data_IF_410543347503
#
_entry.id   IF_410543347503
#
_cell.length_a   1.000
_cell.length_b   1.000
_cell.length_c   1.000
_cell.angle_alpha   90.00
_cell.angle_beta   90.00
_cell.angle_gamma   90.00
#
_symmetry.space_group_name_H-M   'P 1'
#
loop_
_entity.id
_entity.type
_entity.pdbx_description
1 polymer ?
#
# COMPACT_ATOMS: atom_id res chain seq x y z
N UNK A 1 -4.89 19.34 15.74
CA UNK A 1 -4.76 17.51 16.56
C UNK A 1 -4.34 16.80 15.59
N UNK A 2 -5.14 16.66 14.71
CA UNK A 2 -4.95 15.63 13.37
C UNK A 2 -3.60 15.61 12.66
N UNK A 3 -2.70 16.87 12.36
CA UNK A 3 -1.20 16.83 11.85
C UNK A 3 -0.24 15.22 13.00
N UNK A 4 -0.54 15.30 13.72
CA UNK A 4 0.23 14.43 15.43
C UNK A 4 -0.38 13.12 15.09
N UNK A 5 -1.81 12.50 14.56
CA UNK A 5 -2.12 11.47 15.02
C UNK A 5 -1.98 10.32 14.29
N UNK A 6 -1.90 11.49 12.30
CA UNK A 6 -1.31 9.78 11.65
C UNK A 6 -0.19 9.13 11.79
N UNK A 7 0.90 9.99 12.02
CA UNK A 7 1.65 9.34 12.56
C UNK A 7 1.93 8.42 13.78
N UNK A 8 1.38 8.70 15.02
CA UNK A 8 1.14 8.00 16.14
C UNK A 8 0.18 6.60 15.69
N UNK A 9 -0.68 6.62 15.22
CA UNK A 9 -1.39 5.30 14.64
C UNK A 9 0.02 4.48 13.74
N UNK A 10 0.49 5.32 12.78
CA UNK A 10 1.16 4.37 11.79
C UNK A 10 2.56 3.57 12.88
N UNK A 11 3.13 4.39 14.00
CA UNK A 11 3.92 4.13 14.65
C UNK A 11 3.70 2.96 15.72
N UNK A 12 2.65 3.47 15.89
CA UNK A 12 1.68 2.22 17.08
C UNK A 12 1.62 0.85 16.31
N UNK A 13 1.07 0.93 15.06
CA UNK A 13 0.83 -0.14 14.26
C UNK A 13 1.86 -0.81 13.61
N UNK A 14 3.24 -0.33 13.78
CA UNK A 14 4.63 -0.72 13.43
C UNK A 14 4.72 -1.02 14.63
N UNK A 15 4.76 -0.52 15.67
CA UNK A 15 5.33 -1.71 16.87
C UNK A 15 4.03 -2.73 17.32
N UNK A 16 3.20 -2.44 17.36
CA UNK A 16 2.16 -3.88 17.22
C UNK A 16 2.61 -5.38 16.38
N UNK A 17 2.88 -4.49 14.89
CA UNK A 17 3.03 -5.69 13.96
C UNK A 17 4.79 -6.30 14.58
N UNK A 18 5.77 -5.59 15.08
CA UNK A 18 7.16 -5.86 15.38
C UNK A 18 7.14 -6.60 16.55
N UNK A 19 6.68 -6.12 17.64
CA UNK A 19 7.04 -6.49 18.90
C UNK A 19 5.74 -7.37 19.63
N UNK A 20 4.25 -7.12 18.97
CA UNK A 20 3.19 -7.78 19.52
C UNK A 20 3.27 -9.04 19.12
N UNK A 21 3.88 -9.91 18.92
CA UNK A 21 4.06 -11.54 18.16
C UNK A 21 4.85 -12.12 19.05
N UNK A 22 5.85 -11.03 19.82
CA UNK A 22 6.44 -11.71 20.95
C UNK A 22 6.08 -11.28 22.35
N UNK A 23 4.90 -10.31 22.61
CA UNK A 23 4.47 -10.20 24.02
C UNK A 23 2.77 -10.91 24.10
N UNK A 24 2.07 -11.86 22.95
CA UNK A 24 1.46 -12.44 22.77
C UNK A 24 1.65 -13.50 23.23
N UNK A 25 1.17 -14.49 24.27
CA UNK A 25 1.73 -15.83 24.66
C UNK A 25 1.23 -16.93 23.59
N UNK A 26 -0.06 -16.48 22.81
CA UNK A 26 -0.31 -17.53 21.82
C UNK A 26 0.10 -17.54 20.46
N UNK A 27 -0.11 -18.39 19.94
CA UNK A 27 0.33 -19.09 18.64
C UNK A 27 -1.17 -18.33 17.45
N UNK A 28 -0.52 -17.73 16.48
CA UNK A 28 -1.58 -17.36 15.90
C UNK A 28 -1.83 -18.53 14.54
N UNK A 29 -1.34 -19.41 14.79
CA UNK A 29 -1.87 -20.95 13.83
C UNK A 29 -2.79 -22.16 14.65
N UNK A 30 -2.30 -22.02 16.04
CA UNK A 30 -2.54 -22.74 16.83
C UNK A 30 -4.11 -22.95 16.97
N UNK A 31 -5.02 -24.19 16.81
CA UNK A 31 -6.30 -24.54 16.79
C UNK A 31 -6.68 -24.75 18.03
N UNK A 32 -7.88 -24.51 18.50
CA UNK A 32 -8.86 -25.01 19.49
C UNK A 32 -10.24 -25.32 19.26
N UNK A 33 -10.43 -25.92 18.84
CA UNK A 33 -11.64 -26.75 18.28
C UNK A 33 -12.79 -26.38 19.42
N UNK A 34 -12.95 -26.74 20.40
CA UNK A 34 -13.76 -26.70 21.47
C UNK A 34 -13.90 -25.56 21.53
N UNK A 35 -12.67 -24.31 21.72
CA UNK A 35 -13.30 -22.80 22.02
C UNK A 35 -13.56 -21.95 20.79
N UNK A 36 -13.72 -22.49 19.83
CA UNK A 36 -13.99 -21.85 18.64
C UNK A 36 -15.46 -20.50 18.64
N UNK A 37 -15.17 -19.46 18.05
CA UNK A 37 -16.54 -18.55 18.11
C UNK A 37 -16.05 -18.13 19.39
N UNK A 38 -15.70 -17.91 20.23
CA UNK A 38 -15.67 -17.54 22.10
C UNK A 38 -15.04 -15.97 21.50
N UNK A 39 -15.78 -15.64 22.33
CA UNK A 39 -16.06 -14.01 22.56
C UNK A 39 -15.11 -13.38 23.23
N UNK A 40 -14.35 -12.12 23.45
CA UNK A 40 -13.24 -11.55 24.28
C UNK A 40 -13.22 -12.36 26.07
N UNK A 41 -12.41 -12.59 25.81
CA UNK A 41 -12.05 -13.00 27.59
C UNK A 41 -10.76 -12.91 27.79
N UNK A 42 -10.43 -12.48 29.53
CA UNK A 42 -9.01 -12.68 29.79
C UNK A 42 -7.68 -12.89 29.14
N UNK A 43 -8.20 -14.12 28.50
CA UNK A 43 -7.21 -15.44 28.10
C UNK A 43 -7.07 -15.16 26.75
N UNK A 44 -8.05 -14.50 26.09
CA UNK A 44 -8.18 -14.47 24.72
C UNK A 44 -8.87 -12.61 24.63
N UNK A 45 -8.16 -11.51 24.74
CA UNK A 45 -8.71 -10.30 24.60
C UNK A 45 -9.71 -9.69 23.76
N UNK A 46 -9.36 -10.77 22.60
CA UNK A 46 -10.03 -9.98 21.23
C UNK A 46 -10.98 -11.63 20.84
N UNK A 47 -10.53 -12.28 21.62
CA UNK A 47 -11.67 -13.55 21.47
C UNK A 47 -10.82 -14.79 20.37
N UNK A 48 -11.59 -15.54 19.79
CA UNK A 48 -11.13 -16.78 19.05
C UNK A 48 -11.78 -16.40 17.31
N UNK A 49 -11.20 -17.46 16.63
CA UNK A 49 -11.72 -17.77 15.43
C UNK A 49 -12.61 -18.72 15.15
N UNK A 50 -13.44 -19.12 13.87
CA UNK A 50 -13.68 -19.93 13.78
C UNK A 50 -13.04 -21.84 14.21
N UNK A 51 -11.92 -21.29 14.06
CA UNK A 51 -11.17 -23.11 14.15
C UNK A 51 -10.40 -23.26 15.62
N UNK A 52 -10.86 -21.60 16.23
CA UNK A 52 -10.37 -21.81 17.46
C UNK A 52 -8.65 -21.16 17.71
N UNK A 53 -8.74 -20.03 16.85
CA UNK A 53 -7.13 -19.29 17.02
C UNK A 53 -7.27 -18.32 17.75
N UNK A 54 -6.38 -17.69 18.20
CA UNK A 54 -6.29 -16.49 19.23
C UNK A 54 -6.37 -15.33 18.06
N UNK A 55 -7.85 -14.56 17.98
CA UNK A 55 -8.00 -13.48 17.03
C UNK A 55 -6.69 -12.46 17.30
N UNK A 56 -6.13 -11.75 18.35
CA UNK A 56 -5.49 -10.64 18.97
C UNK A 56 -3.86 -11.13 17.94
N UNK A 57 -3.72 -12.74 18.33
CA UNK A 57 -2.03 -13.06 17.76
C UNK A 57 -2.19 -13.32 16.31
N UNK A 58 -3.80 -13.76 15.28
CA UNK A 58 -3.56 -13.10 14.01
C UNK A 58 -3.72 -12.07 13.55
N UNK A 59 -4.25 -10.84 14.76
CA UNK A 59 -4.13 -9.29 13.99
C UNK A 59 -3.11 -9.14 14.03
N UNK A 60 -2.16 -9.24 14.71
CA UNK A 60 -0.57 -8.80 15.22
C UNK A 60 0.15 -9.26 13.45
N UNK A 61 -0.03 -10.87 13.29
CA UNK A 61 0.44 -11.40 12.00
C UNK A 61 0.14 -10.62 10.89
N UNK A 62 -1.50 -10.48 10.66
CA UNK A 62 -2.12 -9.63 9.61
C UNK A 62 -1.20 -8.21 9.58
N UNK A 63 -1.06 -7.56 10.77
CA UNK A 63 -0.21 -5.96 10.76
C UNK A 63 1.03 -6.06 9.85
N UNK A 64 1.64 -7.43 10.17
CA UNK A 64 2.84 -7.51 9.31
C UNK A 64 3.14 -7.68 7.77
N UNK A 65 1.86 -8.56 7.44
CA UNK A 65 1.44 -8.82 6.03
C UNK A 65 0.60 -6.94 5.56
N UNK A 66 0.02 -6.45 6.02
CA UNK A 66 -0.60 -5.56 5.27
C UNK A 66 0.64 -4.41 4.88
N UNK A 67 1.78 -3.95 5.99
CA UNK A 67 2.83 -3.13 5.99
C UNK A 67 3.66 -3.27 5.06
N UNK A 68 3.84 -5.31 5.05
CA UNK A 68 4.97 -5.71 4.15
C UNK A 68 3.96 -5.39 2.81
N UNK A 69 2.88 -5.84 2.03
CA UNK A 69 2.39 -5.32 0.99
C UNK A 69 2.37 -3.90 0.91
N UNK A 70 1.64 -3.04 1.63
CA UNK A 70 1.82 -1.42 1.82
C UNK A 70 3.10 -1.28 1.13
N UNK A 71 4.63 -1.55 1.78
CA UNK A 71 5.77 -0.86 1.28
C UNK A 71 6.32 -1.51 0.32
N UNK A 72 6.13 -2.50 0.05
CA UNK A 72 6.54 -3.35 -1.66
C UNK A 72 5.52 -3.00 -2.81
N UNK A 73 4.43 -2.61 -2.28
CA UNK A 73 3.46 -2.11 -3.59
C UNK A 73 3.71 -0.38 -3.82
N UNK A 74 3.76 0.29 -3.04
CA UNK A 74 4.64 1.43 -2.81
C UNK A 74 6.28 2.28 -3.73
N UNK A 75 6.81 1.40 -2.77
CA UNK A 75 8.13 1.32 -3.14
C UNK A 75 8.45 0.94 -4.26
N UNK A 76 8.02 -0.14 -4.56
CA UNK A 76 8.32 -0.67 -6.37
C UNK A 76 7.33 0.35 -7.43
N UNK A 77 6.25 0.58 -7.02
CA UNK A 77 5.19 1.31 -8.03
C UNK A 77 5.98 2.86 -8.25
N UNK A 78 6.43 3.16 -6.94
CA UNK A 78 6.75 4.74 -7.19
C UNK A 78 8.31 4.85 -7.29
N UNK A 79 9.23 3.78 -7.43
CA UNK A 79 10.81 3.82 -8.09
C UNK A 79 10.54 3.40 -9.85
N UNK A 80 9.64 2.84 -10.25
CA UNK A 80 9.43 2.29 -11.57
C UNK A 80 8.77 3.62 -12.11
N UNK A 81 7.39 4.03 -11.80
CA UNK A 81 7.09 5.22 -11.76
C UNK A 81 7.71 6.33 -11.90
N UNK A 82 8.07 7.02 -10.96
CA UNK A 82 9.33 7.97 -10.84
C UNK A 82 10.18 7.72 -12.64
N UNK A 83 11.03 6.90 -12.48
CA UNK A 83 11.87 6.35 -13.66
C UNK A 83 11.24 6.62 -14.82
N UNK A 84 9.67 6.04 -15.30
CA UNK A 84 9.39 6.68 -16.71
C UNK A 84 8.47 7.19 -16.62
N UNK A 85 8.28 7.89 -15.62
CA UNK A 85 7.48 9.14 -15.68
C UNK A 85 8.68 10.27 -15.77
N UNK A 86 10.18 10.46 -15.13
CA UNK A 86 11.32 11.42 -15.57
C UNK A 86 11.39 11.06 -17.06
N UNK A 87 11.76 9.91 -17.30
CA UNK A 87 12.33 9.87 -18.89
C UNK A 87 11.59 9.99 -19.66
N UNK A 88 9.80 10.33 -20.01
CA UNK A 88 8.79 9.99 -20.69
C UNK A 88 8.73 11.84 -20.41
N UNK A 89 8.65 12.44 -19.46
CA UNK A 89 8.16 14.06 -19.35
C UNK A 89 9.58 14.79 -19.85
N UNK A 90 10.68 14.57 -19.65
CA UNK A 90 11.98 14.66 -19.94
C UNK A 90 12.44 14.77 -22.10
N UNK A 91 12.25 13.61 -22.08
CA UNK A 91 12.81 13.14 -23.53
C UNK A 91 11.72 13.49 -24.56
N UNK A 92 10.19 13.42 -24.11
CA UNK A 92 9.26 14.07 -24.77
C UNK A 92 8.74 13.28 -26.46
N UNK A 93 7.89 14.08 -27.38
CA UNK A 93 7.92 13.42 -28.49
C UNK A 93 7.34 11.77 -28.76
N UNK A 94 8.07 10.99 -29.53
CA UNK A 94 7.41 9.89 -29.75
C UNK A 94 7.78 8.24 -28.51
N UNK A 95 8.40 8.99 -27.79
CA UNK A 95 8.89 8.03 -26.63
C UNK A 95 7.56 8.46 -25.32
N UNK A 96 6.67 9.54 -25.10
CA UNK A 96 6.49 10.35 -24.33
C UNK A 96 5.10 10.00 -25.26
N UNK A 97 4.71 9.54 -25.90
CA UNK A 97 3.72 9.00 -26.49
C UNK A 97 3.59 7.66 -26.50
N UNK A 98 4.08 6.90 -26.88
CA UNK A 98 4.63 5.66 -26.39
C UNK A 98 4.22 5.21 -25.19
N UNK A 99 4.37 5.81 -23.76
CA UNK A 99 4.87 6.02 -22.50
C UNK A 99 2.94 6.13 -22.50
N UNK A 100 2.75 7.17 -22.45
CA UNK A 100 1.13 7.82 -22.17
C UNK A 100 0.30 7.18 -22.64
N UNK A 101 0.30 6.30 -24.20
CA UNK A 101 -0.76 5.24 -24.52
C UNK A 101 -0.16 4.15 -23.92
N UNK A 102 0.38 3.70 -23.17
CA UNK A 102 1.11 2.22 -22.16
C UNK A 102 -0.39 2.62 -21.21
N UNK A 103 0.00 3.64 -20.24
CA UNK A 103 -0.70 4.25 -19.16
C UNK A 103 -2.28 4.30 -19.17
N UNK A 104 -2.32 5.25 -20.30
CA UNK A 104 -3.98 5.23 -20.96
C UNK A 104 -4.84 3.63 -20.81
N UNK A 105 -3.97 2.90 -21.69
CA UNK A 105 -4.68 1.35 -22.17
C UNK A 105 -4.86 1.06 -20.54
N UNK A 106 -4.05 0.93 -19.45
CA UNK A 106 -3.86 0.40 -18.34
C UNK A 106 -4.97 1.09 -17.44
N UNK A 107 -5.28 1.86 -17.24
CA UNK A 107 -6.10 3.21 -16.74
C UNK A 107 -7.66 2.92 -17.11
N UNK A 108 -8.04 2.29 -18.33
CA UNK A 108 -9.10 2.15 -19.13
C UNK A 108 -9.86 0.98 -18.63
N UNK A 109 -8.93 0.19 -17.93
CA UNK A 109 -9.69 -0.70 -17.38
C UNK A 109 -9.88 -0.35 -15.36
N UNK A 110 -10.96 -0.39 -14.56
CA UNK A 110 -10.87 -0.54 -13.33
C UNK A 110 -10.01 -1.52 -12.27
N UNK A 111 -9.15 -0.41 -11.67
CA UNK A 111 -7.54 -1.11 -11.67
C UNK A 111 -7.94 -2.57 -10.38
N UNK A 112 -8.95 -2.38 -9.38
CA UNK A 112 -9.41 -3.57 -8.79
C UNK A 112 -9.52 -4.66 -9.68
N UNK A 113 -10.35 -4.90 -10.52
CA UNK A 113 -10.45 -5.65 -11.33
C UNK A 113 -9.57 -6.15 -12.67
N UNK A 114 -8.55 -5.27 -13.00
CA UNK A 114 -7.77 -6.17 -13.66
C UNK A 114 -6.33 -6.20 -12.37
N UNK A 115 -6.32 -6.08 -11.01
CA UNK A 115 -5.71 -6.75 -10.49
C UNK A 115 -6.63 -8.36 -9.74
N UNK A 116 -7.82 -8.54 -9.73
CA UNK A 116 -8.44 -9.58 -9.59
C UNK A 116 -8.33 -10.46 -10.66
N UNK A 117 -8.49 -10.52 -12.24
CA UNK A 117 -8.03 -10.61 -13.37
C UNK A 117 -6.35 -11.38 -13.14
N UNK A 118 -5.89 -10.61 -13.12
CA UNK A 118 -4.30 -10.69 -13.16
C UNK A 118 -3.39 -12.03 -12.05
N UNK A 119 -4.58 -11.82 -10.47
CA UNK A 119 -4.32 -12.54 -9.37
C UNK A 119 -5.05 -14.40 -10.14
N UNK A 120 -5.97 -14.35 -10.76
CA UNK A 120 -6.85 -15.15 -10.90
C UNK A 120 -5.85 -16.36 -12.04
N UNK A 121 -5.29 -15.33 -12.87
CA UNK A 121 -4.42 -15.84 -13.95
C UNK A 121 -3.20 -16.60 -13.18
N UNK A 122 -2.42 -15.96 -12.41
CA UNK A 122 -1.17 -15.76 -11.89
C UNK A 122 -1.17 -17.37 -10.56
N UNK A 123 -2.57 -17.72 -10.04
CA UNK A 123 -2.68 -18.23 -8.82
C UNK A 123 -2.55 -17.26 -7.73
N UNK A 124 -3.22 -17.85 -6.51
CA UNK A 124 -3.58 -16.91 -5.08
C UNK A 124 -2.26 -16.59 -4.29
N UNK A 125 -1.63 -15.70 -3.98
CA UNK A 125 -0.22 -15.56 -3.19
C UNK A 125 -0.03 -14.32 -3.06
N UNK A 126 0.52 -14.04 -1.79
CA UNK A 126 0.55 -12.42 -1.75
C UNK A 126 1.84 -12.13 -2.24
N UNK A 127 3.29 -12.85 -3.41
CA UNK A 127 3.50 -12.51 -4.17
C UNK A 127 2.61 -11.82 -5.68
N UNK A 128 1.81 -12.79 -5.68
CA UNK A 128 0.90 -12.27 -7.10
C UNK A 128 0.41 -11.32 -6.84
N UNK A 129 -0.52 -11.00 -5.12
CA UNK A 129 -1.24 -9.49 -5.36
C UNK A 129 -0.45 -8.63 -5.45
N UNK A 130 1.14 -8.92 -4.47
CA UNK A 130 2.09 -7.68 -5.12
C UNK A 130 2.06 -7.34 -6.35
N UNK A 131 2.27 -8.37 -6.79
CA UNK A 131 2.68 -8.17 -8.48
C UNK A 131 1.35 -7.23 -9.23
N UNK A 132 0.39 -8.17 -9.01
CA UNK A 132 -0.62 -7.20 -9.79
C UNK A 132 -0.92 -5.78 -9.53
N UNK A 133 -0.99 -5.69 -8.21
CA UNK A 133 -1.07 -3.77 -7.58
C UNK A 133 0.35 -3.44 -8.01
N UNK A 134 1.50 -3.74 -8.09
CA UNK A 134 2.67 -3.05 -8.80
C UNK A 134 2.42 -2.73 -10.34
N UNK A 135 1.47 -4.02 -11.06
CA UNK A 135 1.26 -3.32 -12.31
C UNK A 135 0.72 -2.66 -12.69
N UNK A 136 -0.28 -2.04 -11.81
CA UNK A 136 -1.31 -0.65 -11.78
C UNK A 136 -0.51 0.44 -11.24
N UNK A 137 -0.13 0.15 -10.09
CA UNK A 137 -0.28 0.93 -9.32
C UNK A 137 1.49 2.52 -9.72
N UNK A 138 1.99 1.75 -10.02
CA UNK A 138 3.08 2.87 -10.89
C UNK A 138 2.46 3.73 -11.88
N UNK A 139 1.58 3.73 -12.42
CA UNK A 139 0.83 4.43 -13.16
C UNK A 139 0.81 6.21 -12.98
N UNK A 140 0.36 5.90 -11.54
CA UNK A 140 -0.18 7.23 -10.72
C UNK A 140 1.40 7.69 -10.83
N UNK A 141 1.84 6.94 -10.29
CA UNK A 141 3.96 7.81 -9.71
C UNK A 141 4.14 8.41 -11.36
N UNK A 142 3.96 7.59 -12.43
CA UNK A 142 4.37 8.40 -13.79
C UNK A 142 4.01 9.49 -14.54
N UNK A 143 2.69 9.38 -14.20
CA UNK A 143 1.43 10.38 -14.35
C UNK A 143 1.97 12.12 -14.35
N UNK A 144 2.06 11.61 -12.51
CA UNK A 144 2.55 12.51 -11.50
C UNK A 144 4.16 12.71 -11.79
N UNK A 145 4.80 12.22 -11.90
CA UNK A 145 6.41 12.59 -11.97
C UNK A 145 6.80 13.28 -13.42
N UNK A 146 5.74 12.77 -14.34
CA UNK A 146 5.73 13.18 -15.70
C UNK A 146 4.95 14.74 -16.23
N UNK A 147 4.39 15.23 -15.32
CA UNK A 147 3.68 16.22 -15.37
C UNK A 147 4.48 17.46 -14.32
N UNK A 148 5.26 17.12 -13.35
CA UNK A 148 6.76 17.74 -12.74
C UNK A 148 7.38 17.73 -13.68
N UNK A 149 7.93 17.02 -14.58
CA UNK A 149 9.50 16.95 -15.19
C UNK A 149 8.90 17.68 -16.49
N UNK A 150 7.96 17.59 -17.04
CA UNK A 150 7.61 19.02 -18.39
C UNK A 150 7.51 20.40 -17.40
N UNK A 151 7.40 20.84 -16.28
CA UNK A 151 7.75 22.29 -15.96
C UNK A 151 9.31 22.18 -15.43
N UNK A 152 9.56 21.31 -14.95
CA UNK A 152 11.21 21.08 -14.67
C UNK A 152 12.25 21.31 -15.71
N UNK A 153 11.99 20.81 -16.83
CA UNK A 153 12.80 20.59 -17.97
C UNK A 153 12.80 21.91 -18.22
N UNK A 154 11.56 22.88 -18.01
CA UNK A 154 12.01 24.58 -19.10
C UNK A 154 12.52 25.71 -17.90
N UNK A 155 13.13 24.91 -16.47
CA UNK A 155 13.85 26.26 -15.68
C UNK A 155 14.94 26.46 -16.51
N UNK A 156 15.53 27.73 -16.17
CA UNK A 156 16.80 28.29 -16.93
C UNK A 156 17.72 27.32 -16.64
N UNK A 157 18.19 26.94 -14.92
CA UNK A 157 18.98 26.10 -14.58
C UNK A 157 19.46 24.74 -15.09
N UNK A 158 18.12 23.85 -15.53
CA UNK A 158 18.24 22.46 -16.41
C UNK A 158 18.78 23.34 -17.94
N UNK A 159 18.29 23.73 -18.76
CA UNK A 159 18.30 24.57 -19.85
C UNK A 159 20.01 24.87 -20.04
N UNK A 160 20.32 25.45 -19.22
CA UNK A 160 21.91 25.81 -18.87
C UNK A 160 22.92 24.76 -18.94
N UNK A 161 22.03 23.47 -17.39
CA UNK A 161 22.84 21.93 -18.13
C UNK A 161 22.73 21.27 -19.34
N UNK A 162 21.44 21.69 -19.77
CA UNK A 162 21.90 21.36 -21.28
C UNK A 162 22.85 21.67 -22.49
N UNK A 163 22.83 22.60 -22.34
CA UNK A 163 23.72 23.66 -22.98
C UNK A 163 25.41 23.18 -22.72
N UNK A 164 25.46 22.80 -21.53
CA UNK A 164 27.08 22.29 -21.37
C UNK A 164 27.46 20.35 -21.87
N UNK A 165 26.27 20.48 -22.47
CA UNK A 165 26.52 18.78 -23.20
C UNK A 165 26.21 17.51 -21.65
N UNK A 166 25.44 17.67 -20.69
CA UNK A 166 25.67 17.34 -19.86
C UNK A 166 24.89 15.78 -19.89
N UNK A 167 24.78 14.80 -19.57
CA UNK A 167 24.61 13.30 -20.16
C UNK A 167 23.14 13.08 -19.67
N UNK A 168 22.08 12.65 -20.15
CA UNK A 168 20.20 12.36 -19.96
C UNK A 168 20.17 11.84 -18.63
N UNK A 169 21.66 11.08 -17.97
CA UNK A 169 21.30 10.32 -16.81
C UNK A 169 21.99 11.23 -16.00
N UNK A 170 22.67 12.40 -16.02
CA UNK A 170 23.41 12.72 -15.51
C UNK A 170 22.32 13.98 -14.71
N UNK A 171 21.33 14.48 -16.14
CA UNK A 171 20.56 15.70 -15.93
C UNK A 171 19.36 14.61 -14.66
N UNK A 172 19.00 13.74 -15.57
CA UNK A 172 17.70 12.98 -14.50
C UNK A 172 18.14 12.58 -13.26
N UNK A 173 19.47 12.43 -13.15
CA UNK A 173 19.24 11.69 -11.65
C UNK A 173 19.61 12.59 -10.65
N UNK A 174 20.44 13.70 -10.89
CA UNK A 174 21.14 14.86 -10.22
C UNK A 174 20.52 15.77 -10.57
N UNK A 175 18.96 16.05 -10.73
CA UNK A 175 18.66 17.58 -10.98
C UNK A 175 17.00 17.38 -11.11
N UNK A 176 16.63 16.55 -11.95
CA UNK A 176 15.03 16.58 -12.49
C UNK A 176 14.25 14.87 -11.08
N UNK A 177 14.99 14.18 -10.82
CA UNK A 177 14.25 13.23 -9.81
C UNK A 177 14.22 13.77 -8.24
N UNK A 178 15.36 14.06 -7.85
CA UNK A 178 15.23 15.08 -6.84
C UNK A 178 14.53 16.54 -6.82
N UNK A 179 14.12 16.52 -7.49
CA UNK A 179 13.19 17.58 -7.46
C UNK A 179 11.44 17.66 -7.67
N UNK A 180 11.44 16.03 -7.88
CA UNK A 180 10.24 15.43 -7.73
C UNK A 180 9.62 14.43 -6.69
N UNK A 181 10.79 14.66 -5.61
CA UNK A 181 10.90 13.69 -4.43
C UNK A 181 10.09 14.52 -3.66
N UNK A 182 9.29 15.46 -3.09
CA UNK A 182 8.36 15.93 -2.00
C UNK A 182 6.76 15.51 -2.98
N UNK A 183 6.36 15.75 -4.36
CA UNK A 183 5.69 14.97 -4.99
C UNK A 183 5.18 13.69 -4.53
N UNK A 184 6.55 13.04 -4.91
CA UNK A 184 6.27 11.48 -4.84
C UNK A 184 5.75 11.24 -3.01
N UNK A 185 7.13 11.63 -2.32
CA UNK A 185 6.82 11.34 -0.97
C UNK A 185 5.09 11.61 -0.73
N UNK A 186 4.15 12.64 -0.94
CA UNK A 186 3.40 12.77 -0.71
C UNK A 186 2.07 12.23 -1.64
N UNK A 187 2.55 11.31 -2.29
CA UNK A 187 1.98 9.92 -3.02
C UNK A 187 1.97 9.07 -3.13
N UNK A 188 3.38 9.14 -2.47
CA UNK A 188 3.67 7.21 -1.75
C UNK A 188 2.91 7.01 -0.32
N UNK A 189 2.26 8.05 0.43
CA UNK A 189 2.51 7.76 1.91
C UNK A 189 0.39 7.52 1.66
N UNK A 190 0.11 8.48 0.53
CA UNK A 190 -1.44 8.35 0.23
C UNK A 190 -1.21 7.01 -0.56
N UNK A 191 -0.38 6.16 -1.26
CA UNK A 191 -1.13 5.18 -1.89
C UNK A 191 -0.55 3.78 -1.00
N UNK A 192 0.07 4.18 -0.05
CA UNK A 192 0.28 3.13 1.42
C UNK A 192 -1.10 2.77 1.46
N UNK A 193 -2.41 3.76 1.61
CA UNK A 193 -3.37 3.03 2.23
C UNK A 193 -4.80 2.92 0.95
N UNK A 194 -4.48 2.97 -0.22
CA UNK A 194 -5.04 2.34 -1.29
C UNK A 194 -4.05 0.84 -1.44
N UNK A 195 -2.72 0.54 -1.28
CA UNK A 195 -1.82 -0.47 -1.41
C UNK A 195 -2.93 -1.89 -0.01
N UNK A 196 -2.91 -0.98 0.60
CA UNK A 196 -3.39 -2.03 1.67
C UNK A 196 -4.87 -2.03 1.64
N UNK A 197 -5.83 -1.36 1.44
CA UNK A 197 -7.35 -1.56 0.89
C UNK A 197 -7.26 -2.63 0.08
N UNK A 198 -6.37 -2.50 -1.60
CA UNK A 198 -6.05 -2.78 -2.65
C UNK A 198 -5.52 -4.90 -2.10
N UNK A 199 -4.85 -4.66 -1.20
CA UNK A 199 -4.58 -6.51 -0.95
C UNK A 199 -5.60 -6.99 0.35
N UNK A 200 -6.08 -6.37 1.11
CA UNK A 200 -7.29 -6.49 1.84
C UNK A 200 -8.40 -6.97 1.08
N UNK A 201 -8.63 -6.20 -0.21
CA UNK A 201 -10.11 -6.31 -0.92
C UNK A 201 -9.74 -8.22 -1.51
N UNK A 202 -8.51 -8.18 -2.09
CA UNK A 202 -7.53 -9.49 -2.61
C UNK A 202 -8.06 -10.70 -1.92
N UNK A 203 -7.86 -10.56 -0.77
CA UNK A 203 -7.31 -11.39 0.39
C UNK A 203 -8.82 -11.34 0.62
N UNK A 204 -9.59 -10.86 1.16
CA UNK A 204 -11.67 -11.20 1.13
C UNK A 204 -11.82 -11.87 0.30
N UNK A 205 -11.63 -11.95 -1.19
CA UNK A 205 -12.04 -12.28 -2.31
C UNK A 205 -10.85 -14.04 -2.22
N UNK A 206 -10.72 -14.56 -1.63
CA UNK A 206 -9.68 -15.96 -1.12
C UNK A 206 -8.39 -15.91 -2.27
N UNK A 207 -8.35 -14.73 -3.05
CA UNK A 207 -6.73 -14.23 -4.22
C UNK A 207 -5.73 -14.02 -3.33
N UNK A 208 -5.57 -13.43 -1.80
CA UNK A 208 -4.53 -12.86 -1.42
C UNK A 208 -3.33 -14.16 -0.54
N UNK A 209 -3.26 -13.87 0.44
CA UNK A 209 -2.32 -14.90 1.53
C UNK A 209 -3.43 -16.18 1.81
N UNK A 210 -2.77 -17.41 1.56
CA UNK A 210 -3.60 -18.68 1.74
C UNK A 210 -3.07 -18.81 3.28
N UNK A 211 -4.14 -19.68 3.65
CA UNK A 211 -3.76 -20.33 5.43
C UNK A 211 -2.64 -21.18 5.10
N UNK A 212 -1.87 -21.32 6.56
CA UNK A 212 -2.35 -21.18 7.93
C UNK A 212 -1.99 -19.32 8.06
N UNK A 213 -1.35 -18.95 7.07
CA UNK A 213 -1.10 -17.30 7.47
C UNK A 213 -2.47 -16.44 7.57
N UNK A 214 -2.47 -15.27 8.05
CA UNK A 214 -3.33 -14.80 8.59
C UNK A 214 -3.17 -13.09 8.07
N UNK A 215 -4.01 -12.60 7.00
CA UNK A 215 -4.12 -10.97 6.72
C UNK A 215 -5.32 -10.61 7.31
N UNK A 216 -5.38 -9.68 7.36
CA UNK A 216 -6.67 -8.31 7.94
C UNK A 216 -8.01 -8.92 7.05
N UNK A 217 -7.44 -8.93 5.73
CA UNK A 217 -8.64 -9.12 3.97
C UNK A 217 -9.10 -10.52 4.58
N UNK A 218 -8.03 -11.83 5.02
CA UNK A 218 -8.55 -13.36 4.98
C UNK A 218 -9.40 -13.20 6.58
N UNK A 219 -9.30 -12.82 7.66
CA UNK A 219 -10.06 -12.95 8.48
C UNK A 219 -11.40 -11.75 8.08
N UNK A 220 -11.82 -10.95 7.62
CA UNK A 220 -12.70 -10.43 7.22
C UNK A 220 -13.36 -11.74 6.37
N UNK A 221 -12.65 -12.19 5.50
CA UNK A 221 -13.66 -13.31 4.68
C UNK A 221 -14.29 -14.31 5.36
N UNK A 222 -13.40 -14.72 6.37
CA UNK A 222 -13.52 -15.83 7.37
C UNK A 222 -14.85 -15.16 8.69
N UNK A 223 -14.41 -13.89 8.83
CA UNK A 223 -15.55 -13.51 9.94
C UNK A 223 -16.78 -13.19 8.98
N UNK A 224 -17.08 -13.19 7.95
CA UNK A 224 -18.41 -12.87 7.17
C UNK A 224 -19.35 -13.49 7.34
N UNK A 225 -19.35 -15.03 7.47
CA UNK A 225 -20.34 -16.36 7.80
C UNK A 225 -20.66 -16.04 9.43
N UNK A 226 -20.21 -15.24 10.03
CA UNK A 226 -20.32 -15.41 11.68
C UNK A 226 -20.89 -13.74 12.06
N UNK A 227 -21.08 -12.80 11.19
CA UNK A 227 -21.65 -11.43 11.67
C UNK A 227 -22.78 -11.37 12.72
N UNK A 228 -23.61 -12.37 13.21
CA UNK A 228 -24.88 -12.76 14.43
C UNK A 228 -24.06 -13.10 14.96
N UNK A 229 -23.43 -14.45 15.43
CA UNK A 229 -22.71 -14.89 16.19
C UNK A 229 -21.41 -14.57 16.63
N UNK A 230 -20.61 -14.02 16.39
CA UNK A 230 -19.63 -13.19 16.34
C UNK A 230 -18.76 -12.83 16.16
N UNK A 231 -19.42 -11.36 15.90
CA UNK A 231 -19.28 -10.11 14.82
C UNK A 231 -17.85 -9.66 15.61
N UNK A 232 -17.06 -9.83 16.55
CA UNK A 232 -16.21 -9.46 16.68
C UNK A 232 -14.67 -10.43 15.32
N UNK A 233 -14.93 -11.06 14.95
CA UNK A 233 -14.10 -11.51 13.75
C UNK A 233 -14.06 -10.52 12.68
N UNK A 234 -15.21 -9.95 12.31
CA UNK A 234 -15.15 -8.88 11.01
C UNK A 234 -15.00 -7.33 11.73
N UNK A 235 -15.05 -6.82 13.27
CA UNK A 235 -14.99 -5.55 13.85
C UNK A 235 -13.88 -5.12 13.65
N UNK A 236 -13.15 -6.10 14.56
CA UNK A 236 -11.68 -5.90 14.42
C UNK A 236 -10.95 -6.35 13.63
N UNK A 237 -10.95 -7.04 12.96
CA UNK A 237 -9.83 -6.36 11.42
C UNK A 237 -10.18 -5.63 10.31
N UNK A 238 -11.48 -5.13 10.69
CA UNK A 238 -12.54 -4.00 10.08
C UNK A 238 -11.68 -2.22 10.61
N UNK A 239 -11.50 -2.49 11.61
CA UNK A 239 -11.36 -1.58 12.02
C UNK A 239 -9.60 -1.13 12.30
N UNK A 240 -8.85 -2.81 11.99
CA UNK A 240 -7.65 -2.20 12.44
C UNK A 240 -6.94 -1.73 10.77
N UNK A 241 -7.83 -2.04 9.62
CA UNK A 241 -7.47 -1.68 8.02
C UNK A 241 -8.04 0.05 8.34
N UNK A 242 -9.09 0.48 9.31
CA UNK A 242 -9.76 1.33 8.73
C UNK A 242 -8.81 2.80 9.54
N UNK A 243 -8.01 2.00 11.00
CA UNK A 243 -7.30 2.93 11.62
C UNK A 243 -6.01 3.06 10.66
N UNK A 244 -5.57 1.86 10.59
CA UNK A 244 -4.33 2.09 9.71
C UNK A 244 -4.04 2.82 8.27
N UNK A 245 -5.16 3.00 7.42
CA UNK A 245 -5.92 3.68 6.29
C UNK A 245 -5.84 5.70 6.69
N UNK A 246 -6.41 5.39 7.90
CA UNK A 246 -6.85 6.83 8.30
C UNK A 246 -5.22 7.22 8.77
N UNK A 247 -4.54 6.69 9.26
CA UNK A 247 -3.18 6.94 10.08
C UNK A 247 -2.03 7.64 8.61
N UNK A 248 -2.34 6.72 7.70
CA UNK A 248 -1.51 7.19 6.39
C UNK A 248 -1.96 8.43 5.94
N UNK A 249 -3.57 8.08 5.39
CA UNK A 249 -3.94 10.14 5.17
C UNK A 249 -3.87 10.93 6.03
N UNK A 250 -3.74 10.87 7.43
CA UNK A 250 -3.92 12.11 7.80
C UNK A 250 -2.02 12.02 7.96
N UNK A 251 -1.35 11.52 7.85
CA UNK A 251 0.19 11.30 7.47
C UNK A 251 0.40 12.52 6.47
N UNK A 252 -0.32 11.63 5.10
CA UNK A 252 0.21 12.46 3.75
C UNK A 252 -0.55 13.87 3.41
N UNK A 253 -1.55 14.16 4.09
CA UNK A 253 -2.17 15.31 4.58
C UNK A 253 -1.21 16.71 5.09
N UNK A 254 -0.67 16.12 6.05
CA UNK A 254 0.45 17.05 7.25
C UNK A 254 1.83 16.70 6.49
N UNK A 255 2.09 16.03 5.87
CA UNK A 255 3.17 15.85 5.06
C UNK A 255 3.32 16.80 3.79
N UNK A 256 2.04 17.10 2.59
CA UNK A 256 1.30 17.65 1.96
C UNK A 256 1.65 19.35 2.34
N UNK A 257 0.95 19.68 3.43
CA UNK A 257 1.19 21.08 4.15
C UNK A 257 2.73 21.41 4.13
N UNK A 258 3.34 20.45 4.70
CA UNK A 258 4.57 20.55 5.23
C UNK A 258 5.68 20.99 4.16
N UNK A 259 5.47 20.54 2.90
CA UNK A 259 5.83 20.13 1.34
C UNK A 259 5.52 21.62 0.31
N UNK A 260 4.14 21.87 1.10
CA UNK A 260 3.74 22.96 -0.23
C UNK A 260 4.72 24.32 0.23
N UNK A 261 5.22 24.78 -1.07
CA UNK A 261 6.04 25.90 -0.47
C UNK A 261 5.14 27.72 -0.86
N UNK A 262 3.68 27.56 -0.67
CA UNK A 262 2.63 28.50 -1.00
C UNK A 262 1.96 28.76 0.48
N UNK A 263 2.01 27.62 1.64
CA UNK A 263 1.81 28.60 3.28
C UNK A 263 3.08 28.70 3.96
#
# INVERSE_FOLDING_TARGET
MTRRAGPIIILLTIAAAVIGPALVPHDAIAQDLPMRLNGPSWSHPLGMDELGRDLLARLLMGARISLFVGVSVVGVSALVGTIIGAVAGYLGGVADAIIGRVMDVLLAFPGILLAIALVAVLGPSLRNVVLALVTIGWVGYARLVRGQVLKIRELDYVQAIRAQDASLARVLRAHVIPATFSAVSVQATLGMAGAIIGEASLSFLGLGVQPPTASWGTMLDAGRSHLFDAPHLTIVPGLAIALLVLGFNFTGDALRDRLDPRL
#
